data_IF_277842358571
#
_entry.id   IF_277842358571
#
_cell.length_a   1.000
_cell.length_b   1.000
_cell.length_c   1.000
_cell.angle_alpha   90.00
_cell.angle_beta   90.00
_cell.angle_gamma   90.00
#
_symmetry.space_group_name_H-M   'P 1'
#
loop_
_entity.id
_entity.type
_entity.pdbx_description
1 polymer ?
#
# COMPACT_ATOMS: atom_id res chain seq x y z
N UNK A 1 -30.90 18.52 -45.25
CA UNK A 1 -29.58 18.90 -45.01
C UNK A 1 -28.64 19.41 -43.80
N UNK A 2 -27.60 18.72 -43.36
CA UNK A 2 -27.00 18.17 -42.69
C UNK A 2 -26.22 19.60 -42.50
N UNK A 3 -26.08 20.36 -41.06
CA UNK A 3 -25.00 21.00 -40.90
C UNK A 3 -24.62 20.75 -39.50
N UNK A 4 -23.59 21.18 -38.84
CA UNK A 4 -22.80 20.63 -38.16
C UNK A 4 -22.44 21.66 -36.96
N UNK A 5 -22.38 21.00 -35.25
CA UNK A 5 -21.77 21.61 -34.29
C UNK A 5 -20.46 21.41 -34.05
N UNK A 6 -19.63 22.89 -33.51
CA UNK A 6 -18.14 22.37 -33.89
C UNK A 6 -17.97 22.25 -32.40
N UNK A 7 -17.37 21.31 -31.92
CA UNK A 7 -16.17 21.08 -30.83
C UNK A 7 -15.36 21.62 -30.32
N UNK A 8 -15.55 22.93 -29.46
CA UNK A 8 -14.24 23.74 -29.13
C UNK A 8 -13.70 22.56 -27.39
N UNK A 9 -13.05 21.55 -28.05
CA UNK A 9 -12.18 21.32 -26.70
C UNK A 9 -11.06 21.94 -26.49
N UNK A 10 -10.61 23.08 -25.89
CA UNK A 10 -9.12 23.65 -25.66
C UNK A 10 -9.79 24.44 -24.58
N UNK A 11 -9.87 24.45 -23.62
CA UNK A 11 -9.95 25.79 -22.32
C UNK A 11 -9.30 25.24 -20.91
N UNK A 12 -8.37 23.78 -20.97
CA UNK A 12 -7.80 23.64 -19.52
C UNK A 12 -6.29 23.66 -19.69
N UNK A 13 -5.76 24.74 -20.04
CA UNK A 13 -4.32 25.06 -19.74
C UNK A 13 -3.60 26.69 -19.05
N UNK A 14 -2.90 26.27 -17.86
CA UNK A 14 -2.33 27.59 -16.75
C UNK A 14 -3.20 26.83 -15.51
N UNK A 15 -2.69 26.15 -14.93
CA UNK A 15 -2.55 25.99 -13.03
C UNK A 15 -1.46 25.46 -12.91
N UNK A 16 -0.47 26.09 -12.39
CA UNK A 16 0.51 26.54 -12.19
C UNK A 16 1.65 25.25 -11.76
N UNK A 17 2.93 24.93 -12.08
CA UNK A 17 3.65 24.35 -11.73
C UNK A 17 3.87 23.70 -10.26
N UNK A 18 4.36 25.08 -9.46
CA UNK A 18 4.34 25.11 -8.19
C UNK A 18 3.03 24.32 -7.11
N UNK A 19 1.68 24.86 -7.75
CA UNK A 19 0.87 24.63 -7.09
C UNK A 19 0.48 23.01 -6.60
N UNK A 20 0.66 22.41 -8.03
CA UNK A 20 0.89 20.87 -7.39
C UNK A 20 1.86 20.08 -6.69
N UNK A 21 2.81 21.15 -6.34
CA UNK A 21 3.85 20.39 -5.42
C UNK A 21 3.71 21.01 -4.27
N UNK A 22 2.90 21.93 -4.03
CA UNK A 22 2.53 22.26 -2.06
C UNK A 22 1.63 21.75 -1.56
N UNK A 23 0.81 20.95 -2.79
CA UNK A 23 -0.67 19.80 -2.28
C UNK A 23 0.02 19.01 -2.54
N UNK A 24 1.33 18.05 -2.78
CA UNK A 24 2.07 17.17 -2.35
C UNK A 24 2.50 16.70 -1.01
N UNK A 25 3.02 18.02 -0.35
CA UNK A 25 3.29 17.99 0.67
C UNK A 25 2.23 17.81 1.90
N UNK A 26 1.61 18.26 1.94
CA UNK A 26 0.24 18.76 2.97
C UNK A 26 -0.03 17.15 3.10
N UNK A 27 -0.58 16.53 2.27
CA UNK A 27 -0.84 15.25 2.17
C UNK A 27 0.34 14.32 2.90
N UNK A 28 1.39 14.02 2.94
CA UNK A 28 2.52 13.62 3.72
C UNK A 28 2.73 13.90 5.15
N UNK A 29 2.66 15.41 5.51
CA UNK A 29 2.76 15.76 6.44
C UNK A 29 1.17 15.25 7.10
N UNK A 30 -0.02 15.22 6.64
CA UNK A 30 -1.47 14.90 7.12
C UNK A 30 -1.00 13.34 7.55
N UNK A 31 -0.43 12.48 6.71
CA UNK A 31 -0.36 10.88 7.35
C UNK A 31 0.18 10.74 8.36
N UNK A 32 1.72 11.33 8.81
CA UNK A 32 2.24 10.76 9.77
C UNK A 32 1.59 10.94 10.92
N UNK A 33 0.49 12.31 10.79
CA UNK A 33 0.48 12.75 12.24
C UNK A 33 -1.24 11.81 12.83
N UNK A 34 -1.45 11.04 11.83
CA UNK A 34 -2.47 10.09 11.88
C UNK A 34 -1.80 8.52 13.18
N UNK A 35 -0.42 8.79 12.19
CA UNK A 35 0.13 7.46 12.94
C UNK A 35 0.36 7.27 14.22
N UNK A 36 1.22 8.55 14.75
CA UNK A 36 1.31 8.32 16.03
C UNK A 36 0.70 8.30 17.13
N UNK A 37 -0.57 9.36 17.09
CA UNK A 37 -1.92 9.14 17.77
C UNK A 37 -1.85 7.89 18.41
N UNK A 38 -1.61 5.97 17.85
CA UNK A 38 -2.31 4.86 18.04
C UNK A 38 -0.80 4.53 18.64
N UNK A 39 0.49 5.06 19.13
CA UNK A 39 1.56 4.29 20.01
C UNK A 39 1.23 5.19 21.27
N UNK A 40 0.98 6.57 21.73
CA UNK A 40 0.91 7.13 22.73
C UNK A 40 0.28 6.56 24.23
N UNK A 41 -0.04 5.05 24.54
CA UNK A 41 -0.74 4.57 25.32
C UNK A 41 -0.10 3.33 25.90
N UNK A 42 1.06 2.99 26.46
CA UNK A 42 1.45 2.61 27.56
C UNK A 42 2.62 2.24 28.50
N UNK A 43 2.21 1.93 29.30
CA UNK A 43 3.31 2.21 30.51
C UNK A 43 4.61 2.53 30.79
N UNK A 44 5.20 3.44 31.68
CA UNK A 44 6.53 3.22 31.53
C UNK A 44 6.91 2.09 32.29
N UNK A 45 8.48 1.65 32.56
CA UNK A 45 9.44 1.26 33.19
C UNK A 45 10.55 1.03 32.62
N UNK A 46 11.24 1.71 32.90
CA UNK A 46 12.75 2.06 33.30
C UNK A 46 13.34 0.73 32.41
N UNK A 47 14.64 0.67 31.41
CA UNK A 47 15.41 -0.19 31.10
C UNK A 47 16.84 0.24 31.84
N UNK A 48 17.82 -0.72 32.36
CA UNK A 48 19.33 -0.54 32.71
C UNK A 48 19.88 -2.10 31.71
N UNK A 49 20.77 -2.25 31.04
CA UNK A 49 21.00 -3.69 30.70
C UNK A 49 22.06 -4.33 30.85
N UNK A 50 22.18 -5.73 30.69
CA UNK A 50 23.21 -6.48 30.73
C UNK A 50 23.39 -7.80 29.44
N UNK A 51 24.37 -8.48 29.45
CA UNK A 51 24.80 -9.05 27.98
C UNK A 51 24.73 -10.57 28.40
N UNK A 52 24.33 -11.10 27.24
CA UNK A 52 25.29 -12.29 26.73
C UNK A 52 25.46 -13.79 27.12
N UNK A 53 25.35 -14.78 26.13
CA UNK A 53 26.16 -15.93 26.55
C UNK A 53 24.98 -17.48 27.20
N UNK A 54 25.60 -18.37 26.66
CA UNK A 54 25.06 -19.72 26.64
C UNK A 54 25.36 -20.12 27.98
N UNK A 55 24.64 -21.48 28.62
CA UNK A 55 25.21 -22.41 29.81
C UNK A 55 24.14 -23.28 30.28
N UNK A 56 24.35 -24.40 29.97
CA UNK A 56 23.97 -25.47 31.51
C UNK A 56 22.57 -25.31 32.78
N UNK A 57 22.16 -25.95 31.87
CA UNK A 57 21.30 -27.49 33.17
C UNK A 57 21.55 -27.96 33.91
N UNK A 58 20.54 -28.07 35.24
CA UNK A 58 20.68 -28.77 36.35
C UNK A 58 20.86 -28.09 37.77
N UNK A 59 20.66 -28.51 38.94
CA UNK A 59 19.75 -29.64 39.12
C UNK A 59 18.28 -29.01 40.22
N UNK A 60 17.19 -30.07 40.88
CA UNK A 60 16.46 -29.64 41.25
C UNK A 60 17.01 -30.34 42.98
N UNK A 61 15.74 -31.06 43.52
CA UNK A 61 14.78 -31.96 43.41
C UNK A 61 13.60 -31.21 44.74
N UNK A 62 12.15 -32.38 44.42
CA UNK A 62 11.26 -32.38 45.40
C UNK A 62 10.20 -31.36 46.10
N UNK A 63 8.74 -31.73 45.91
CA UNK A 63 8.38 -33.15 46.17
C UNK A 63 6.55 -32.32 46.03
N UNK A 64 5.69 -32.46 45.42
CA UNK A 64 5.33 -34.05 44.66
C UNK A 64 4.49 -33.41 43.11
N UNK A 65 3.40 -33.88 42.85
CA UNK A 65 2.50 -35.00 42.68
C UNK A 65 2.37 -35.96 41.95
N UNK A 66 2.34 -36.97 42.35
CA UNK A 66 1.96 -38.36 41.50
C UNK A 66 1.77 -38.36 40.42
N UNK A 67 1.75 -39.24 39.40
CA UNK A 67 1.31 -39.55 37.80
C UNK A 67 0.55 -41.12 38.15
N UNK A 68 -0.57 -41.34 36.89
CA UNK A 68 -1.11 -42.56 36.67
C UNK A 68 -1.35 -42.21 35.34
N UNK A 69 -1.18 -43.51 34.19
CA UNK A 69 -1.41 -44.01 33.53
C UNK A 69 -2.29 -45.31 33.25
N UNK A 70 -2.74 -45.54 32.38
CA UNK A 70 -3.65 -46.66 31.87
C UNK A 70 -4.81 -47.69 32.73
N UNK A 71 -4.78 -48.63 32.16
CA UNK A 71 -6.33 -49.36 32.64
C UNK A 71 -7.44 -48.41 32.71
N UNK A 72 -8.79 -48.32 32.25
CA UNK A 72 -8.78 -50.10 31.07
C UNK A 72 -9.74 -49.34 29.26
N UNK A 73 -8.65 -50.50 28.46
CA UNK A 73 -9.72 -50.89 27.15
C UNK A 73 -10.83 -51.31 27.16
N UNK A 74 -11.97 -51.31 26.68
CA UNK A 74 -13.28 -51.66 26.26
C UNK A 74 -13.93 -51.29 25.54
N UNK A 75 -14.91 -51.57 24.59
CA UNK A 75 -15.69 -51.55 23.55
C UNK A 75 -15.99 -52.39 22.30
N UNK A 76 -15.23 -53.45 22.25
CA UNK A 76 -15.71 -54.48 21.15
C UNK A 76 -15.07 -55.50 21.44
N UNK A 77 -14.90 -56.77 21.83
CA UNK A 77 -16.07 -57.85 20.99
C UNK A 77 -16.62 -58.62 22.25
N UNK A 78 -17.96 -59.69 21.72
CA UNK A 78 -18.01 -60.92 22.71
C UNK A 78 -18.96 -60.98 23.82
N UNK A 79 -19.75 -61.98 23.84
CA UNK A 79 -20.87 -62.55 23.24
C UNK A 79 -21.71 -63.49 23.99
N UNK A 80 -23.16 -63.52 24.39
CA UNK A 80 -23.21 -64.68 24.57
C UNK A 80 -23.51 -65.40 26.05
N UNK A 81 -24.21 -66.41 26.67
CA UNK A 81 -24.96 -66.73 26.79
C UNK A 81 -25.68 -66.90 28.76
N UNK A 82 -27.33 -66.83 29.07
CA UNK A 82 -28.57 -67.89 28.54
C UNK A 82 -29.76 -67.21 28.61
N UNK A 83 -30.47 -67.24 27.60
CA UNK A 83 -31.44 -68.44 27.81
C UNK A 83 -32.46 -68.93 29.03
N UNK A 84 -33.51 -68.07 28.84
CA UNK A 84 -35.10 -69.01 28.90
C UNK A 84 -36.22 -68.43 28.52
N UNK A 85 -36.37 -69.88 27.46
CA UNK A 85 -37.69 -69.50 26.64
C UNK A 85 -38.55 -69.98 26.31
N UNK A 86 -39.61 -70.39 26.92
CA UNK A 86 -40.91 -71.32 26.79
C UNK A 86 -40.49 -72.74 27.73
N UNK A 87 -41.41 -73.06 28.47
CA UNK A 87 -42.28 -74.13 28.53
C UNK A 87 -43.07 -73.52 29.66
N UNK A 88 -44.56 -74.04 29.93
CA UNK A 88 -45.46 -75.45 28.66
C UNK A 88 -46.36 -74.62 28.26
N UNK A 89 -47.06 -75.26 27.19
CA UNK A 89 -48.47 -74.56 26.71
C UNK A 89 -49.40 -75.81 26.96
N UNK A 90 -50.63 -75.68 27.09
CA UNK A 90 -52.11 -76.24 26.72
C UNK A 90 -52.04 -78.00 27.33
N UNK A 91 -52.95 -77.90 28.18
CA UNK A 91 -53.96 -79.13 27.27
C UNK A 91 -55.04 -78.71 28.36
N UNK A 92 -56.30 -79.63 27.88
CA UNK A 92 -57.50 -79.58 28.34
C UNK A 92 -57.95 -80.43 28.66
N UNK A 93 -59.39 -80.92 28.75
CA UNK A 93 -60.11 -82.54 29.33
C UNK A 93 -59.44 -82.63 30.85
N UNK A 94 -60.67 -83.52 31.46
CA UNK A 94 -61.90 -83.63 31.33
C UNK A 94 -61.98 -84.77 32.44
N UNK A 95 -63.04 -84.85 33.55
CA UNK A 95 -64.81 -84.63 33.51
C UNK A 95 -65.40 -85.57 34.41
N UNK A 96 -66.64 -84.97 34.90
CA UNK A 96 -67.37 -85.25 35.35
C UNK A 96 -66.89 -86.20 37.17
N UNK A 97 -67.93 -86.13 37.73
CA UNK A 97 -69.47 -86.59 37.86
C UNK A 97 -70.09 -86.23 39.43
N UNK A 98 -71.09 -85.53 39.52
CA UNK A 98 -73.04 -86.19 39.07
C UNK A 98 -73.52 -84.80 38.58
N UNK A 99 -74.42 -84.42 38.08
CA UNK A 99 -75.94 -85.09 37.69
C UNK A 99 -77.12 -85.09 38.75
N UNK A 100 -78.28 -84.87 38.47
CA UNK A 100 -78.44 -84.12 36.93
C UNK A 100 -80.09 -83.12 37.37
N UNK A 101 -80.33 -82.01 36.77
CA UNK A 101 -82.03 -81.48 36.49
C UNK A 101 -83.24 -82.59 36.69
N UNK A 102 -83.93 -82.23 37.30
CA UNK A 102 -85.05 -82.40 37.28
C UNK A 102 -85.92 -81.21 38.17
N UNK A 103 -87.28 -81.31 37.51
CA UNK A 103 -88.12 -80.47 37.31
C UNK A 103 -89.59 -80.80 38.21
N UNK A 104 -91.04 -80.02 38.17
CA UNK A 104 -91.35 -78.88 38.63
C UNK A 104 -92.82 -79.71 40.08
N UNK A 105 -93.12 -78.32 40.50
CA UNK A 105 -94.56 -78.33 40.76
C UNK A 105 -95.08 -76.83 41.47
N UNK A 106 -96.43 -76.70 41.14
CA UNK A 106 -97.32 -75.73 41.67
C UNK A 106 -97.67 -76.30 43.34
N UNK A 107 -98.25 -75.41 44.40
CA UNK A 107 -98.62 -75.47 45.03
C UNK A 107 -97.97 -74.81 46.76
N UNK A 108 -98.91 -73.72 47.74
CA UNK A 108 -100.13 -73.71 48.05
C UNK A 108 -100.01 -74.41 49.21
N UNK A 109 -99.95 -73.25 50.64
CA UNK A 109 -100.68 -72.36 50.75
C UNK A 109 -99.90 -71.47 51.65
N UNK A 110 -100.72 -71.07 52.94
CA UNK A 110 -100.89 -69.73 53.76
C UNK A 110 -99.53 -70.51 54.99
N UNK A 111 -99.76 -70.38 55.95
CA UNK A 111 -99.33 -68.55 56.91
C UNK A 111 -98.58 -67.87 57.18
N UNK A 112 -98.99 -66.44 57.53
CA UNK A 112 -98.58 -65.32 58.02
C UNK A 112 -98.44 -65.73 59.62
N UNK A 113 -97.27 -65.49 60.16
CA UNK A 113 -96.24 -63.82 60.03
C UNK A 113 -95.05 -64.82 60.89
N UNK A 114 -94.20 -63.52 61.03
CA UNK A 114 -93.88 -62.32 60.79
C UNK A 114 -93.29 -61.65 60.45
N UNK A 115 -92.62 -61.28 58.74
CA UNK A 115 -91.62 -60.53 58.22
C UNK A 115 -91.89 -59.48 58.09
N UNK A 116 -90.80 -58.89 59.42
CA UNK A 116 -90.62 -57.55 59.76
C UNK A 116 -89.25 -57.64 59.94
N UNK A 117 -88.58 -57.77 61.09
CA UNK A 117 -87.27 -57.60 61.63
C UNK A 117 -86.36 -58.22 60.60
N UNK A 118 -85.95 -59.44 59.58
CA UNK A 118 -85.22 -59.47 58.99
C UNK A 118 -85.09 -58.94 57.55
N UNK A 119 -86.69 -58.52 57.28
CA UNK A 119 -86.94 -57.35 56.00
C UNK A 119 -86.42 -55.82 56.14
N UNK A 120 -86.53 -55.73 57.16
CA UNK A 120 -85.97 -54.19 58.10
C UNK A 120 -84.18 -54.44 58.31
N UNK A 121 -83.94 -55.16 58.40
CA UNK A 121 -82.45 -55.15 58.46
C UNK A 121 -81.28 -55.84 57.63
N UNK A 122 -82.04 -56.19 56.53
CA UNK A 122 -81.71 -56.35 55.10
C UNK A 122 -81.84 -55.18 53.94
N UNK A 123 -82.72 -54.56 54.40
CA UNK A 123 -83.11 -53.10 53.84
C UNK A 123 -82.21 -52.09 54.39
N UNK A 124 -82.13 -52.21 55.84
CA UNK A 124 -81.01 -50.64 55.80
C UNK A 124 -79.39 -51.31 55.66
N UNK A 125 -79.36 -52.74 55.39
CA UNK A 125 -78.39 -53.64 54.71
C UNK A 125 -77.80 -52.70 53.68
N UNK A 126 -79.15 -52.84 52.54
CA UNK A 126 -78.75 -52.13 50.99
C UNK A 126 -78.74 -51.09 51.27
N UNK A 127 -79.75 -50.18 52.31
CA UNK A 127 -79.57 -48.92 52.47
C UNK A 127 -77.92 -48.00 52.81
N UNK A 128 -77.28 -49.14 53.41
CA UNK A 128 -75.93 -48.34 54.28
C UNK A 128 -75.19 -48.91 52.86
N UNK A 129 -75.52 -50.05 52.51
CA UNK A 129 -74.59 -50.49 51.20
C UNK A 129 -74.78 -49.09 50.05
N UNK A 130 -76.09 -49.25 49.67
CA UNK A 130 -76.18 -47.98 48.95
C UNK A 130 -75.70 -46.68 48.79
N UNK A 131 -75.02 -46.23 50.31
CA UNK A 131 -74.58 -44.82 50.92
C UNK A 131 -73.19 -45.32 50.88
N UNK A 132 -72.53 -46.28 51.00
CA UNK A 132 -71.17 -46.59 50.83
C UNK A 132 -70.51 -46.17 49.57
N UNK A 133 -71.73 -47.21 48.75
CA UNK A 133 -71.42 -46.87 47.16
C UNK A 133 -71.41 -46.06 46.45
N UNK A 134 -72.58 -45.05 47.16
CA UNK A 134 -72.36 -43.95 46.25
C UNK A 134 -71.64 -42.86 46.95
N UNK A 135 -70.99 -42.94 48.30
CA UNK A 135 -69.72 -42.15 48.89
C UNK A 135 -68.09 -42.53 47.85
N UNK A 136 -68.31 -43.76 48.09
CA UNK A 136 -67.11 -44.86 46.70
C UNK A 136 -67.13 -44.03 45.37
N UNK A 137 -67.97 -43.58 44.87
CA UNK A 137 -68.50 -43.44 43.61
C UNK A 137 -68.45 -42.20 43.43
N UNK A 138 -68.56 -40.85 44.23
CA UNK A 138 -68.20 -39.20 44.30
C UNK A 138 -66.81 -39.73 44.34
N UNK A 139 -65.77 -40.57 45.56
CA UNK A 139 -64.38 -39.83 45.35
C UNK A 139 -63.99 -40.67 44.22
N UNK A 140 -64.76 -41.97 43.53
CA UNK A 140 -64.22 -41.97 42.06
C UNK A 140 -64.29 -41.22 41.41
N UNK A 141 -64.92 -40.41 41.22
CA UNK A 141 -65.42 -39.25 40.28
C UNK A 141 -63.92 -38.21 40.83
N UNK A 142 -63.71 -37.75 41.93
CA UNK A 142 -62.89 -36.44 42.31
C UNK A 142 -62.06 -37.33 41.67
N UNK A 143 -61.22 -38.61 42.05
CA UNK A 143 -60.00 -38.87 41.86
C UNK A 143 -59.86 -38.99 40.33
N UNK A 144 -60.80 -39.42 39.59
CA UNK A 144 -60.85 -38.88 38.00
C UNK A 144 -60.47 -37.72 37.67
N UNK A 145 -60.89 -37.00 38.31
CA UNK A 145 -61.17 -35.20 38.21
C UNK A 145 -59.33 -34.89 38.23
N UNK A 146 -58.77 -35.58 39.14
CA UNK A 146 -57.52 -35.15 39.82
C UNK A 146 -56.38 -35.69 39.22
N UNK A 147 -56.52 -37.22 38.31
CA UNK A 147 -56.04 -37.95 37.67
C UNK A 147 -56.17 -36.80 36.18
N UNK A 148 -57.31 -36.70 35.63
CA UNK A 148 -57.16 -35.69 34.29
C UNK A 148 -57.14 -34.94 34.12
N UNK A 149 -56.89 -34.16 34.96
CA UNK A 149 -56.06 -32.72 35.30
C UNK A 149 -54.96 -33.46 35.61
N UNK A 150 -53.65 -33.89 36.07
CA UNK A 150 -52.61 -34.23 36.18
C UNK A 150 -51.88 -34.84 34.98
N UNK A 151 -52.78 -35.81 34.08
CA UNK A 151 -52.51 -36.04 32.90
C UNK A 151 -52.51 -34.80 31.70
N UNK A 152 -53.75 -33.80 31.68
CA UNK A 152 -53.39 -32.86 31.00
C UNK A 152 -52.30 -31.77 31.21
N UNK A 153 -52.05 -31.68 32.79
CA UNK A 153 -50.67 -30.99 32.92
C UNK A 153 -49.50 -31.76 32.54
N UNK A 154 -49.42 -32.49 32.55
CA UNK A 154 -48.30 -33.91 32.26
C UNK A 154 -48.43 -33.40 30.61
N UNK A 155 -49.45 -33.59 29.51
CA UNK A 155 -49.45 -33.52 28.35
C UNK A 155 -48.92 -32.15 28.16
N UNK A 156 -49.42 -30.69 28.42
CA UNK A 156 -48.66 -29.56 28.47
C UNK A 156 -46.93 -29.32 28.76
N UNK A 157 -46.76 -30.13 29.82
CA UNK A 157 -44.78 -29.90 29.59
C UNK A 157 -44.43 -30.96 28.81
N UNK A 158 -44.58 -31.86 28.12
CA UNK A 158 -44.55 -32.38 27.31
C UNK A 158 -44.34 -31.94 26.16
N UNK A 159 -45.41 -30.90 25.90
CA UNK A 159 -45.64 -30.13 24.42
C UNK A 159 -44.35 -28.72 24.80
N UNK A 160 -44.29 -28.19 26.07
CA UNK A 160 -43.68 -27.30 26.29
C UNK A 160 -41.96 -27.52 25.94
N UNK A 161 -41.67 -28.95 26.88
CA UNK A 161 -40.40 -29.78 26.28
C UNK A 161 -39.94 -30.10 24.88
N UNK A 162 -41.06 -30.59 24.05
CA UNK A 162 -40.68 -30.75 22.60
C UNK A 162 -40.45 -29.27 22.05
N UNK A 163 -40.92 -27.74 22.37
CA UNK A 163 -41.09 -27.04 21.81
C UNK A 163 -39.69 -26.57 22.38
N UNK A 164 -38.99 -26.45 23.53
CA UNK A 164 -37.95 -26.21 23.85
C UNK A 164 -36.66 -27.04 23.15
N UNK A 165 -37.12 -28.03 23.15
CA UNK A 165 -36.21 -29.16 22.45
C UNK A 165 -35.55 -28.63 21.12
N UNK A 166 -37.11 -28.35 19.87
CA UNK A 166 -37.05 -27.75 18.80
C UNK A 166 -35.90 -26.65 18.79
N UNK A 167 -36.53 -25.62 19.81
CA UNK A 167 -35.58 -24.59 20.11
C UNK A 167 -33.91 -24.50 20.28
N UNK A 168 -33.96 -25.16 20.93
CA UNK A 168 -32.23 -25.69 20.96
C UNK A 168 -31.78 -25.88 19.53
N UNK A 169 -32.45 -27.18 18.84
CA UNK A 169 -31.51 -27.61 17.75
C UNK A 169 -31.46 -26.44 16.80
N UNK A 170 -32.32 -25.46 16.88
CA UNK A 170 -32.50 -24.53 15.82
C UNK A 170 -31.63 -23.43 15.93
N UNK A 171 -30.83 -23.31 17.62
CA UNK A 171 -30.06 -22.19 17.82
C UNK A 171 -28.52 -22.89 17.77
N UNK A 172 -28.97 -24.25 18.46
CA UNK A 172 -27.36 -24.96 17.47
C UNK A 172 -27.18 -24.84 16.14
N UNK A 173 -28.31 -24.95 15.16
CA UNK A 173 -27.56 -25.04 13.76
C UNK A 173 -27.44 -23.45 13.83
N UNK A 174 -28.02 -22.34 14.01
CA UNK A 174 -27.28 -20.68 14.00
C UNK A 174 -25.99 -20.50 14.32
N UNK A 175 -25.97 -21.31 15.67
CA UNK A 175 -24.58 -21.22 16.27
C UNK A 175 -23.31 -21.79 14.93
N UNK A 176 -23.69 -23.00 14.74
CA UNK A 176 -22.75 -23.72 13.25
C UNK A 176 -22.83 -23.13 12.53
N UNK A 177 -23.51 -22.33 12.39
CA UNK A 177 -23.97 -21.61 10.70
C UNK A 177 -22.63 -20.25 11.19
N UNK A 178 -22.98 -19.68 11.82
CA UNK A 178 -22.02 -18.35 12.55
C UNK A 178 -20.62 -19.07 12.71
N UNK A 179 -20.43 -19.62 13.55
CA UNK A 179 -18.88 -20.61 13.62
C UNK A 179 -18.14 -21.12 12.42
N UNK A 180 -18.74 -21.24 11.13
CA UNK A 180 -18.82 -21.75 10.00
C UNK A 180 -18.10 -20.78 9.15
N UNK A 181 -19.15 -19.19 8.88
CA UNK A 181 -18.78 -18.02 8.59
C UNK A 181 -17.54 -17.23 9.68
N UNK A 182 -17.26 -17.45 10.88
CA UNK A 182 -16.09 -16.96 11.79
C UNK A 182 -14.42 -17.81 10.58
N UNK A 183 -14.74 -19.02 10.68
CA UNK A 183 -13.49 -19.70 10.06
C UNK A 183 -13.81 -19.07 9.21
N UNK A 184 -14.21 -19.30 7.66
CA UNK A 184 -14.00 -18.50 6.29
C UNK A 184 -13.09 -17.12 6.68
N UNK A 185 -14.35 -16.08 7.19
CA UNK A 185 -13.48 -14.43 7.34
C UNK A 185 -12.10 -14.97 8.21
N UNK A 186 -11.63 -15.66 9.38
CA UNK A 186 -10.58 -15.53 9.72
C UNK A 186 -9.25 -16.10 8.73
N UNK A 187 -9.47 -17.22 7.66
CA UNK A 187 -9.06 -17.74 6.07
C UNK A 187 -8.80 -16.32 5.35
N UNK A 188 -9.98 -15.50 5.16
CA UNK A 188 -9.82 -14.44 4.14
C UNK A 188 -8.78 -13.48 4.63
N UNK A 189 -9.34 -13.50 6.22
CA UNK A 189 -7.86 -12.41 6.73
C UNK A 189 -6.73 -12.73 6.99
N UNK A 190 -6.46 -13.91 6.77
CA UNK A 190 -4.60 -14.50 6.55
C UNK A 190 -4.54 -14.55 5.74
N UNK A 191 -5.24 -15.00 4.51
CA UNK A 191 -4.88 -14.37 2.94
C UNK A 191 -4.68 -13.16 2.58
N UNK A 192 -5.14 -11.99 3.14
CA UNK A 192 -5.38 -10.57 2.75
C UNK A 192 -4.09 -10.10 3.53
N UNK A 193 -3.54 -10.65 4.81
CA UNK A 193 -2.27 -10.37 5.65
C UNK A 193 -1.15 -10.59 4.93
N UNK A 194 -1.47 -11.79 4.11
CA UNK A 194 -0.05 -12.27 3.73
C UNK A 194 0.26 -11.54 2.38
N UNK A 195 -0.94 -11.49 1.40
CA UNK A 195 -1.16 -10.57 0.51
C UNK A 195 -0.32 -8.90 0.97
N UNK A 196 -0.81 -8.44 1.94
CA UNK A 196 -0.16 -7.03 2.39
C UNK A 196 1.05 -7.34 2.87
N UNK A 197 1.67 -8.41 3.24
CA UNK A 197 3.25 -8.51 3.62
C UNK A 197 4.01 -8.44 2.79
N UNK A 198 3.56 -9.26 0.98
CA UNK A 198 4.10 -9.39 -0.08
C UNK A 198 4.38 -8.00 -0.47
N UNK A 199 2.92 -7.21 -0.36
CA UNK A 199 3.06 -5.89 -1.53
C UNK A 199 4.16 -5.02 -0.62
N UNK A 200 4.16 -4.95 0.88
CA UNK A 200 5.23 -4.26 1.74
C UNK A 200 6.45 -4.29 1.09
N UNK A 201 6.90 -6.02 1.09
CA UNK A 201 8.51 -6.06 0.79
C UNK A 201 9.01 -5.50 -0.99
N UNK A 202 7.73 -5.81 -1.64
CA UNK A 202 7.45 -5.05 -3.38
C UNK A 202 7.81 -3.62 -3.23
N UNK A 203 7.34 -2.98 -2.34
CA UNK A 203 7.51 -1.59 -2.41
C UNK A 203 8.75 -1.06 -1.65
N UNK A 204 9.19 -1.83 -0.82
CA UNK A 204 10.35 -1.20 -0.75
C UNK A 204 11.53 -1.84 -1.33
N UNK A 205 11.83 -2.96 -2.08
CA UNK A 205 12.45 -3.12 -3.07
C UNK A 205 12.35 -1.71 -4.16
N UNK A 206 11.58 -1.25 -4.57
CA UNK A 206 10.88 -0.69 -5.04
C UNK A 206 11.89 0.54 -4.69
N UNK A 207 11.47 1.23 -3.73
CA UNK A 207 11.76 2.57 -2.95
C UNK A 207 13.59 2.19 -2.96
N UNK A 208 13.90 1.09 -2.66
CA UNK A 208 15.38 0.76 -2.84
C UNK A 208 16.54 0.99 -4.33
N UNK A 209 15.46 0.78 -5.18
CA UNK A 209 15.45 1.08 -6.87
C UNK A 209 15.44 2.14 -7.01
N UNK A 210 14.32 3.09 -6.71
CA UNK A 210 14.23 4.72 -6.52
C UNK A 210 15.48 5.36 -6.40
N UNK A 211 16.09 4.84 -5.23
CA UNK A 211 17.15 5.39 -4.35
C UNK A 211 18.17 5.40 -5.15
N UNK A 212 18.17 4.27 -5.47
CA UNK A 212 19.60 3.93 -6.11
C UNK A 212 19.70 4.65 -7.96
N UNK A 213 18.30 4.48 -8.88
CA UNK A 213 18.44 5.62 -10.02
C UNK A 213 18.43 6.82 -9.80
N UNK A 214 17.97 7.65 -8.27
CA UNK A 214 18.61 8.97 -7.93
C UNK A 214 19.95 9.22 -8.25
N UNK A 215 20.85 8.31 -7.61
CA UNK A 215 22.27 8.42 -7.56
C UNK A 215 22.94 8.44 -8.48
N UNK A 216 22.24 7.65 -9.26
CA UNK A 216 22.89 7.60 -10.87
C UNK A 216 22.51 8.65 -11.77
N UNK A 217 21.27 9.44 -11.65
CA UNK A 217 20.82 10.17 -11.98
C UNK A 217 21.90 11.33 -11.67
N UNK A 218 22.36 11.86 -10.87
CA UNK A 218 22.58 13.09 -9.87
C UNK A 218 24.16 12.86 -10.38
N UNK A 219 24.68 11.65 -10.32
CA UNK A 219 25.97 11.41 -11.23
C UNK A 219 26.07 11.91 -12.61
N UNK A 220 25.22 11.59 -13.09
CA UNK A 220 25.33 12.08 -14.80
C UNK A 220 24.90 13.12 -14.74
N UNK A 221 24.15 13.30 -13.78
CA UNK A 221 24.27 15.04 -13.53
C UNK A 221 25.58 16.18 -13.79
N UNK A 222 26.22 15.36 -12.60
CA UNK A 222 27.42 16.38 -12.58
C UNK A 222 28.61 16.01 -13.71
N UNK A 223 28.56 14.47 -14.14
CA UNK A 223 29.41 14.34 -15.45
C UNK A 223 29.00 15.26 -16.57
N UNK A 224 27.41 15.42 -16.88
CA UNK A 224 27.35 16.06 -18.05
C UNK A 224 27.94 17.58 -17.62
N UNK A 225 27.80 18.41 -16.17
CA UNK A 225 28.02 19.61 -16.66
C UNK A 225 29.74 19.93 -16.30
N UNK A 226 30.33 19.04 -15.87
CA UNK A 226 31.85 18.84 -16.29
C UNK A 226 32.42 18.89 -17.95
N UNK A 227 31.34 18.18 -18.74
CA UNK A 227 31.81 18.36 -19.85
C UNK A 227 31.34 19.41 -20.59
N UNK A 228 29.95 19.97 -19.98
CA UNK A 228 30.02 21.46 -20.29
C UNK A 228 30.87 22.31 -20.39
N UNK A 229 31.26 22.37 -18.92
CA UNK A 229 32.54 23.25 -18.00
C UNK A 229 33.52 23.02 -19.52
N UNK A 230 34.04 21.74 -20.01
CA UNK A 230 35.23 21.40 -20.90
C UNK A 230 34.82 21.74 -22.37
N UNK A 231 33.92 21.59 -22.84
CA UNK A 231 33.49 22.34 -24.14
C UNK A 231 33.17 23.66 -24.46
N UNK A 232 33.08 24.97 -22.78
CA UNK A 232 33.17 25.96 -22.95
C UNK A 232 34.84 26.55 -22.66
N UNK A 233 36.08 25.62 -22.15
CA UNK A 233 37.01 26.20 -21.74
C UNK A 233 37.56 26.47 -23.33
N UNK A 234 38.15 27.94 -23.29
CA UNK A 234 38.69 28.20 -24.88
C UNK A 234 39.78 27.32 -25.22
N UNK A 235 40.00 27.03 -26.83
CA UNK A 235 41.41 26.43 -26.64
C UNK A 235 42.48 27.00 -26.91
N UNK A 236 43.02 27.68 -25.61
CA UNK A 236 44.19 28.91 -26.18
C UNK A 236 45.58 28.17 -26.71
N UNK A 237 46.48 28.92 -27.06
CA UNK A 237 47.23 28.77 -27.76
C UNK A 237 48.29 29.49 -27.31
N UNK A 238 49.53 28.79 -27.69
CA UNK A 238 51.03 29.72 -26.79
C UNK A 238 51.70 30.01 -28.33
N UNK A 239 52.11 31.38 -28.25
CA UNK A 239 53.10 32.16 -28.62
C UNK A 239 54.08 33.12 -28.35
N UNK A 240 55.48 32.71 -27.99
CA UNK A 240 56.16 33.73 -27.06
C UNK A 240 55.51 33.87 -25.87
N UNK A 241 55.21 34.92 -24.88
CA UNK A 241 55.50 35.10 -23.74
C UNK A 241 53.66 35.70 -23.47
N UNK A 242 53.29 34.76 -24.35
CA UNK A 242 51.86 35.17 -24.54
C UNK A 242 50.63 33.99 -25.17
N UNK A 243 49.08 34.23 -24.70
CA UNK A 243 48.48 32.79 -25.03
C UNK A 243 47.33 33.48 -25.29
N UNK A 244 46.84 32.88 -26.06
CA UNK A 244 45.44 33.38 -27.50
C UNK A 244 44.61 32.27 -27.24
N UNK A 245 43.12 33.09 -27.31
CA UNK A 245 42.13 32.15 -28.10
C UNK A 245 41.21 32.79 -29.02
N UNK A 246 40.71 32.43 -29.81
CA UNK A 246 39.50 33.07 -30.91
C UNK A 246 38.19 32.52 -29.90
N UNK A 247 37.05 33.28 -29.87
CA UNK A 247 35.73 33.48 -29.43
C UNK A 247 35.31 32.58 -30.21
N UNK A 248 33.95 31.41 -29.68
CA UNK A 248 32.94 30.88 -30.56
C UNK A 248 31.85 32.11 -30.99
N UNK A 249 31.53 33.07 -30.48
CA UNK A 249 30.49 33.37 -30.49
C UNK A 249 30.58 35.09 -31.36
N UNK A 250 29.89 35.38 -32.24
CA UNK A 250 29.96 36.39 -33.05
C UNK A 250 29.72 37.61 -32.20
N UNK A 251 30.39 38.54 -32.07
CA UNK A 251 29.79 39.77 -31.64
C UNK A 251 30.58 41.35 -31.83
N UNK A 252 29.68 42.49 -31.06
CA UNK A 252 30.10 43.67 -31.30
C UNK A 252 31.41 43.54 -30.87
N UNK A 253 32.59 44.89 -31.33
CA UNK A 253 33.66 44.74 -30.99
C UNK A 253 33.89 45.11 -29.32
N UNK A 254 33.02 46.00 -28.93
CA UNK A 254 32.81 46.52 -27.49
C UNK A 254 32.47 44.97 -26.82
N UNK A 255 31.66 44.31 -27.15
CA UNK A 255 31.11 43.06 -26.35
C UNK A 255 32.18 41.75 -26.79
N UNK A 256 32.77 41.70 -27.42
CA UNK A 256 34.28 40.97 -27.55
C UNK A 256 35.40 41.19 -26.99
N UNK A 257 35.56 43.02 -26.00
CA UNK A 257 36.40 43.04 -25.95
C UNK A 257 35.81 42.84 -24.31
N UNK A 258 34.42 42.93 -23.69
CA UNK A 258 34.09 42.56 -22.33
C UNK A 258 34.04 40.76 -22.70
N UNK A 259 34.10 39.89 -24.02
CA UNK A 259 34.13 38.58 -23.21
C UNK A 259 35.61 37.87 -22.96
N UNK A 260 36.50 38.85 -24.03
CA UNK A 260 38.06 38.46 -23.63
C UNK A 260 38.47 38.95 -22.51
N UNK A 261 38.28 40.39 -21.73
CA UNK A 261 38.29 40.60 -20.31
C UNK A 261 37.62 39.89 -19.26
N UNK A 262 36.27 39.35 -18.91
CA UNK A 262 35.89 38.37 -18.21
C UNK A 262 36.94 36.77 -18.10
N UNK A 263 37.97 36.90 -19.49
CA UNK A 263 38.57 35.47 -19.40
C UNK A 263 39.85 35.72 -18.64
N UNK A 264 40.23 36.93 -17.59
CA UNK A 264 41.47 38.03 -17.56
C UNK A 264 42.73 38.09 -18.83
N UNK A 265 42.03 38.42 -20.20
CA UNK A 265 42.50 38.99 -21.20
C UNK A 265 41.95 40.17 -21.27
N UNK A 266 42.60 40.52 -22.54
CA UNK A 266 41.91 41.54 -23.41
C UNK A 266 41.67 41.43 -25.01
N UNK A 267 41.33 42.34 -26.10
CA UNK A 267 41.52 41.85 -27.12
C UNK A 267 43.11 41.94 -27.81
N UNK A 268 43.34 41.13 -28.77
CA UNK A 268 44.44 40.84 -29.40
C UNK A 268 45.47 41.95 -29.50
N UNK A 269 46.74 42.47 -29.26
CA UNK A 269 47.33 43.54 -29.37
C UNK A 269 48.62 42.80 -30.37
N UNK A 270 48.26 43.55 -31.73
CA UNK A 270 49.51 42.79 -32.82
C UNK A 270 51.11 44.08 -32.53
N UNK A 271 52.05 43.44 -31.70
CA UNK A 271 53.24 44.48 -31.99
C UNK A 271 54.36 43.99 -32.62
N UNK A 272 54.17 42.44 -33.42
CA UNK A 272 55.74 42.65 -34.17
C UNK A 272 54.77 41.55 -35.05
N UNK A 273 55.90 41.40 -36.47
CA UNK A 273 55.74 40.46 -37.68
C UNK A 273 55.49 39.21 -37.12
N UNK A 274 56.15 38.61 -36.11
CA UNK A 274 55.92 37.29 -36.10
C UNK A 274 54.91 36.94 -35.59
N UNK A 275 54.13 37.60 -34.63
CA UNK A 275 52.99 37.64 -34.18
C UNK A 275 52.09 37.44 -35.43
N UNK A 276 52.03 38.54 -35.92
CA UNK A 276 50.97 38.50 -37.21
C UNK A 276 51.37 37.27 -38.01
N UNK A 277 52.06 36.97 -38.17
CA UNK A 277 52.52 35.63 -39.12
C UNK A 277 51.69 33.92 -38.27
N UNK A 278 52.04 34.09 -36.92
CA UNK A 278 51.70 33.15 -35.86
C UNK A 278 49.92 33.54 -35.80
N UNK A 279 49.46 34.60 -35.92
CA UNK A 279 48.11 35.10 -35.78
C UNK A 279 47.21 34.59 -36.95
N UNK A 280 47.96 34.93 -38.80
CA UNK A 280 46.96 34.46 -39.65
C UNK A 280 47.36 32.88 -39.73
N UNK A 281 48.65 32.28 -39.47
CA UNK A 281 48.52 31.14 -39.53
C UNK A 281 47.81 29.84 -38.61
N UNK A 282 46.91 30.72 -37.31
CA UNK A 282 46.56 30.11 -36.18
C UNK A 282 44.61 30.45 -36.42
N UNK A 283 44.54 31.65 -36.78
CA UNK A 283 43.52 32.23 -36.59
C UNK A 283 42.73 32.44 -37.94
N UNK A 284 43.63 32.78 -39.24
CA UNK A 284 42.91 33.50 -40.30
C UNK A 284 42.40 32.73 -41.26
N UNK A 285 41.81 31.55 -41.29
CA UNK A 285 40.67 31.25 -41.79
C UNK A 285 39.67 31.94 -41.17
N UNK A 286 39.36 32.73 -40.32
CA UNK A 286 38.65 33.63 -39.55
C UNK A 286 38.35 35.11 -39.67
N UNK A 287 37.49 35.89 -40.24
CA UNK A 287 37.55 37.24 -39.77
C UNK A 287 37.19 37.56 -38.44
N UNK A 288 38.24 38.26 -37.38
CA UNK A 288 37.91 38.27 -36.28
C UNK A 288 38.60 39.48 -35.70
N UNK A 289 37.63 40.31 -34.79
CA UNK A 289 38.28 41.26 -33.84
C UNK A 289 39.38 41.56 -33.36
N UNK A 290 40.38 42.74 -33.55
CA UNK A 290 41.70 42.75 -32.97
C UNK A 290 41.58 44.15 -31.96
N UNK A 291 42.54 44.34 -31.13
CA UNK A 291 42.35 45.44 -29.91
C UNK A 291 42.24 46.79 -30.56
N UNK A 292 42.27 46.98 -31.95
CA UNK A 292 42.52 48.00 -32.56
C UNK A 292 41.51 48.98 -32.77
N UNK A 293 41.29 50.28 -32.64
CA UNK A 293 40.17 51.55 -33.23
C UNK A 293 41.18 52.39 -33.03
N UNK A 294 40.25 53.58 -33.62
CA UNK A 294 40.08 54.87 -33.64
C UNK A 294 39.03 55.95 -33.52
N UNK A 295 37.94 54.85 -32.67
CA UNK A 295 36.96 55.18 -32.45
C UNK A 295 37.22 56.82 -31.62
N UNK A 296 38.00 57.16 -31.09
CA UNK A 296 38.35 58.59 -30.29
C UNK A 296 38.40 59.45 -31.10
N UNK A 297 39.17 59.10 -32.06
CA UNK A 297 39.59 60.61 -32.87
C UNK A 297 39.98 59.98 -34.10
N UNK A 298 38.99 59.68 -35.45
CA UNK A 298 39.55 59.38 -36.98
C UNK A 298 41.00 59.48 -37.14
N UNK A 299 41.67 58.22 -37.64
CA UNK A 299 42.99 58.00 -38.41
C UNK A 299 43.84 58.07 -37.03
N UNK A 300 43.74 58.52 -35.86
CA UNK A 300 44.85 57.96 -34.77
C UNK A 300 44.14 56.85 -33.84
N UNK A 301 44.82 55.84 -34.95
CA UNK A 301 44.67 53.90 -34.27
C UNK A 301 45.61 53.55 -33.19
N UNK A 302 44.54 53.22 -32.19
CA UNK A 302 45.13 53.12 -30.89
C UNK A 302 44.59 51.44 -30.29
N UNK A 303 45.66 50.96 -29.89
CA UNK A 303 45.65 49.65 -29.64
C UNK A 303 44.34 49.44 -27.89
N UNK A 304 43.75 48.70 -27.40
CA UNK A 304 43.07 48.59 -26.19
C UNK A 304 44.12 49.19 -24.80
N UNK A 305 45.45 48.61 -24.81
CA UNK A 305 45.97 48.82 -23.85
C UNK A 305 46.45 50.44 -23.55
N UNK A 306 45.63 51.27 -24.75
CA UNK A 306 46.16 53.03 -24.66
C UNK A 306 47.46 53.21 -25.70
N UNK A 307 48.24 52.34 -26.02
CA UNK A 307 49.27 52.76 -26.84
C UNK A 307 48.84 53.10 -28.40
N UNK A 308 49.38 53.98 -29.17
CA UNK A 308 49.24 54.16 -30.61
C UNK A 308 49.99 52.80 -31.45
N UNK A 309 49.47 53.11 -33.03
CA UNK A 309 49.69 51.89 -33.60
C UNK A 309 51.17 52.59 -34.49
N UNK A 310 52.47 51.55 -34.19
CA UNK A 310 53.34 51.60 -34.25
C UNK A 310 53.93 50.46 -35.27
N UNK A 311 53.09 49.52 -35.98
CA UNK A 311 53.45 49.07 -37.00
C UNK A 311 51.54 48.18 -37.46
N UNK A 312 51.42 48.82 -38.99
CA UNK A 312 50.24 48.13 -39.06
C UNK A 312 50.22 47.01 -40.20
N UNK A 313 49.51 46.03 -40.36
CA UNK A 313 49.62 44.53 -41.28
C UNK A 313 48.14 44.71 -41.96
N UNK A 314 47.57 45.78 -42.38
CA UNK A 314 46.39 46.07 -43.36
C UNK A 314 46.60 45.84 -44.58
N UNK A 315 45.42 45.61 -44.88
CA UNK A 315 45.45 44.97 -46.08
C UNK A 315 45.14 46.18 -47.36
N UNK A 316 45.66 46.14 -48.44
CA UNK A 316 46.04 47.39 -49.58
C UNK A 316 44.83 47.70 -50.40
N UNK A 317 44.42 48.60 -49.65
CA UNK A 317 43.58 49.58 -49.73
C UNK A 317 43.13 50.06 -47.65
N UNK A 318 43.52 49.59 -46.95
CA UNK A 318 42.88 49.75 -45.85
C UNK A 318 43.63 50.23 -44.86
N UNK A 319 43.23 51.34 -43.51
CA UNK A 319 41.75 51.69 -43.45
C UNK A 319 41.06 53.23 -44.54
N UNK A 320 40.09 52.71 -44.53
CA UNK A 320 39.08 53.39 -45.63
C UNK A 320 38.53 53.77 -45.31
N UNK A 321 37.44 53.75 -44.27
CA UNK A 321 36.70 54.65 -43.60
C UNK A 321 35.13 54.41 -44.46
N UNK A 322 35.01 53.35 -44.67
CA UNK A 322 33.78 53.28 -45.61
C UNK A 322 32.61 53.53 -45.00
N UNK A 323 32.15 54.40 -44.21
CA UNK A 323 31.49 55.55 -43.25
C UNK A 323 31.29 54.63 -42.17
N UNK A 324 32.26 55.33 -41.37
CA UNK A 324 32.16 55.68 -39.67
C UNK A 324 32.50 53.97 -39.55
N UNK A 325 34.04 53.51 -39.88
CA UNK A 325 34.44 52.12 -39.36
C UNK A 325 35.51 51.97 -38.63
N UNK A 326 35.90 52.80 -37.44
CA UNK A 326 36.12 52.55 -36.46
C UNK A 326 37.17 51.65 -35.66
N UNK A 327 37.08 50.33 -35.96
CA UNK A 327 37.35 48.95 -35.04
C UNK A 327 37.90 48.11 -36.52
N UNK A 328 39.02 47.71 -36.02
CA UNK A 328 39.57 46.69 -37.04
C UNK A 328 39.62 45.30 -36.47
N UNK A 329 39.19 44.23 -37.96
CA UNK A 329 40.00 42.87 -37.97
C UNK A 329 41.16 42.55 -38.48
N UNK A 330 41.11 41.26 -38.28
CA UNK A 330 42.19 40.57 -39.07
C UNK A 330 41.60 39.36 -39.43
N UNK A 331 42.22 38.58 -40.47
CA UNK A 331 41.97 37.31 -41.20
C UNK A 331 40.97 37.95 -42.60
N UNK A 332 41.02 39.07 -43.16
CA UNK A 332 39.80 39.77 -44.10
C UNK A 332 39.41 38.75 -45.45
N UNK A 333 38.48 38.74 -46.08
CA UNK A 333 38.19 37.37 -47.00
C UNK A 333 38.50 37.61 -48.20
N UNK A 334 38.92 39.30 -48.48
CA UNK A 334 39.97 39.59 -49.92
C UNK A 334 41.44 39.28 -49.71
N UNK A 335 41.91 39.08 -48.24
CA UNK A 335 43.20 38.86 -48.53
C UNK A 335 43.74 37.60 -48.86
N UNK A 336 42.89 37.06 -49.24
CA UNK A 336 43.04 35.14 -49.85
C UNK A 336 44.46 34.65 -50.19
N UNK A 337 45.71 35.83 -50.66
CA UNK A 337 47.29 35.10 -50.75
C UNK A 337 48.40 35.60 -49.46
N UNK A 338 47.41 36.75 -48.68
CA UNK A 338 48.42 37.59 -48.05
C UNK A 338 48.58 36.85 -46.31
N UNK A 339 49.40 36.94 -45.88
CA UNK A 339 49.94 35.97 -44.15
C UNK A 339 50.22 37.29 -43.64
N UNK A 340 50.47 38.76 -44.26
CA UNK A 340 50.85 39.38 -43.11
C UNK A 340 49.41 40.45 -43.48
N UNK A 341 49.31 41.00 -44.71
CA UNK A 341 48.44 42.17 -45.09
C UNK A 341 46.90 41.35 -45.02
N UNK A 342 46.56 41.20 -43.74
CA UNK A 342 45.19 40.95 -43.63
C UNK A 342 44.33 41.55 -42.75
N UNK A 343 44.42 42.81 -42.07
CA UNK A 343 43.68 43.48 -41.52
C UNK A 343 42.74 44.71 -42.17
N UNK A 344 41.58 44.85 -42.05
CA UNK A 344 40.80 45.73 -42.20
C UNK A 344 40.25 46.74 -41.11
N UNK A 345 39.53 47.75 -41.45
CA UNK A 345 38.74 48.46 -40.77
C UNK A 345 36.76 48.02 -41.21
N UNK A 346 35.92 48.25 -39.82
CA UNK A 346 34.86 47.54 -39.77
C UNK A 346 34.28 48.08 -39.14
N UNK A 347 32.67 49.10 -39.42
CA UNK A 347 32.11 49.25 -37.95
C UNK A 347 32.11 48.37 -36.89
N UNK A 348 32.18 49.13 -35.89
CA UNK A 348 32.40 48.26 -34.54
C UNK A 348 31.07 47.70 -33.87
N UNK A 349 29.75 47.80 -34.40
CA UNK A 349 28.69 46.78 -34.50
C UNK A 349 28.76 45.76 -35.33
N UNK A 350 29.68 45.75 -36.15
CA UNK A 350 29.71 44.12 -37.07
C UNK A 350 29.76 43.14 -36.14
N UNK A 351 29.34 41.93 -36.66
CA UNK A 351 29.36 40.60 -36.07
C UNK A 351 30.00 39.66 -36.01
N UNK A 352 31.13 39.47 -35.68
CA UNK A 352 32.24 38.90 -36.22
C UNK A 352 33.08 38.03 -34.82
N UNK A 353 33.74 37.01 -34.73
CA UNK A 353 34.59 36.20 -33.63
C UNK A 353 35.51 37.45 -32.77
N UNK A 354 35.84 37.45 -31.84
CA UNK A 354 37.30 38.36 -30.99
C UNK A 354 38.67 37.27 -31.06
N UNK A 355 39.65 37.68 -31.39
CA UNK A 355 40.34 37.16 -30.92
C UNK A 355 41.18 37.64 -29.27
N UNK A 356 41.21 37.07 -28.02
CA UNK A 356 41.82 37.64 -26.86
C UNK A 356 43.13 36.89 -26.93
N UNK A 357 43.88 37.99 -26.13
CA UNK A 357 45.47 37.51 -25.66
C UNK A 357 45.90 38.07 -23.98
N UNK A 358 46.20 37.52 -23.42
CA UNK A 358 46.91 37.22 -22.31
C UNK A 358 48.41 37.15 -22.18
N UNK A 359 48.68 37.76 -21.47
CA UNK A 359 50.85 37.54 -20.83
C UNK A 359 50.38 36.36 -20.55
N UNK A 360 51.65 35.31 -19.97
CA UNK A 360 52.36 34.73 -19.37
C UNK A 360 52.25 35.05 -18.11
N UNK A 361 51.73 34.41 -16.89
CA UNK A 361 52.36 34.86 -15.70
C UNK A 361 53.60 33.87 -14.85
#
# INVERSE_FOLDING_TARGET
>A
MSQSVPNDANHIDKLDRGELVEMEVDIYESADAINDQHKGAGHQHNEQPTKSAHGEMSETPYEDVASTKDLNRSSRVEVAVDIYESADAARSFESSTKRKLQTPHTGGTEERRCSRLTAVCLVLLCVLLLAAITVLWFKFINLTAERDQLQTSYTDLTIQRDQLQNNYTNLTKERDQIQTSYTNLTMERDQLLTSYNNLTIERDQLQTSYNNLTMERDQLQKERDKWQQRLLEPKWKYFSDSIYCITTVTKSWSESRKDCTSKGADLLLINSREEQEFISKVFGSSEAWIGLTDAEKEGDWKWVNGSALTQSFWWTGEPNDYGNEDCAITGYKRAVSEHLSTWADYSCDHLVVGICEKKKN
#
